data_IF_779211980994
#
_entry.id   IF_779211980994
#
_cell.length_a   1.000
_cell.length_b   1.000
_cell.length_c   1.000
_cell.angle_alpha   90.00
_cell.angle_beta   90.00
_cell.angle_gamma   90.00
#
_symmetry.space_group_name_H-M   'P 1'
#
loop_
_entity.id
_entity.type
_entity.pdbx_description
1 polymer ?
#
# COMPACT_ATOMS: atom_id res chain seq x y z
N UNK A 1 22.90 3.69 -5.94
CA UNK A 1 23.01 4.41 -4.49
C UNK A 1 21.51 3.88 -4.37
N UNK A 2 21.56 3.62 -2.70
CA UNK A 2 20.35 3.04 -2.00
C UNK A 2 19.40 3.96 -1.91
N UNK A 3 18.26 4.16 -1.89
CA UNK A 3 17.42 5.79 -2.01
C UNK A 3 16.92 5.49 -0.69
N UNK A 4 17.03 6.75 0.32
CA UNK A 4 16.31 6.44 2.02
C UNK A 4 14.79 6.38 2.22
N UNK A 5 14.13 6.63 1.17
CA UNK A 5 12.91 6.30 1.46
C UNK A 5 12.24 5.73 -0.11
N UNK A 6 11.21 4.72 -0.04
CA UNK A 6 10.37 4.52 -1.07
C UNK A 6 9.39 4.17 -0.74
N UNK A 7 7.93 4.38 -1.47
CA UNK A 7 6.77 4.25 -1.65
C UNK A 7 6.07 2.95 -2.54
N UNK A 8 5.51 2.25 -1.94
CA UNK A 8 4.74 0.75 -2.96
C UNK A 8 3.21 1.20 -2.65
N UNK A 9 2.45 1.46 -3.59
CA UNK A 9 0.88 1.07 -3.77
C UNK A 9 0.69 -0.54 -3.90
N UNK A 10 -0.50 -1.09 -2.80
CA UNK A 10 -1.25 -2.42 -3.08
C UNK A 10 -2.27 -1.69 -3.42
N UNK A 11 -3.13 -3.04 -4.20
CA UNK A 11 -4.57 -2.90 -3.91
C UNK A 11 -4.76 -3.90 -5.18
N UNK A 12 -6.30 -4.15 -5.84
CA UNK A 12 -6.72 -4.13 -6.48
C UNK A 12 -7.61 -3.38 -7.23
N UNK A 13 -7.09 -1.88 -8.49
CA UNK A 13 -8.22 -1.42 -9.20
C UNK A 13 -9.27 -2.09 -9.72
N UNK A 14 -9.21 -3.25 -9.83
CA UNK A 14 -10.41 -3.62 -10.54
C UNK A 14 -11.82 -3.62 -9.69
N UNK A 15 -11.15 -3.38 -8.41
CA UNK A 15 -12.18 -3.88 -7.30
C UNK A 15 -12.72 -2.20 -6.47
N UNK A 16 -12.62 -1.37 -7.26
CA UNK A 16 -12.64 -0.01 -7.34
C UNK A 16 -11.78 0.70 -5.95
N UNK A 17 -12.53 1.07 -5.05
CA UNK A 17 -11.91 1.49 -3.74
C UNK A 17 -10.90 0.62 -3.62
N UNK A 18 -10.42 -0.52 -3.44
CA UNK A 18 -9.82 -1.72 -3.22
C UNK A 18 -8.37 -1.02 -4.20
N UNK A 19 -8.34 -0.20 -5.04
CA UNK A 19 -7.52 -0.04 -5.95
C UNK A 19 -6.81 1.40 -4.97
N UNK A 20 -7.12 1.74 -4.11
CA UNK A 20 -6.80 3.54 -3.89
C UNK A 20 -5.29 3.49 -3.35
N UNK A 21 -4.71 2.22 -3.03
CA UNK A 21 -2.88 2.32 -3.02
C UNK A 21 -2.29 2.63 -4.34
N UNK A 22 -2.75 1.80 -5.04
CA UNK A 22 -2.39 1.55 -6.31
C UNK A 22 -2.58 3.05 -7.06
N UNK A 23 -3.66 4.09 -7.00
CA UNK A 23 -4.26 4.97 -7.54
C UNK A 23 -3.45 6.35 -6.86
N UNK A 24 -3.21 5.88 -5.55
CA UNK A 24 -2.20 7.44 -4.68
C UNK A 24 -0.48 6.67 -5.54
N UNK A 25 0.21 5.84 -5.43
CA UNK A 25 1.51 5.62 -5.99
C UNK A 25 1.53 5.82 -6.92
N UNK A 26 0.42 5.36 -8.20
CA UNK A 26 0.66 6.08 -9.46
C UNK A 26 0.80 7.95 -9.72
N UNK A 27 -0.45 8.26 -9.11
CA UNK A 27 -0.14 9.94 -8.85
C UNK A 27 0.99 10.39 -8.12
N UNK A 28 1.78 9.34 -7.51
CA UNK A 28 3.04 9.92 -6.92
C UNK A 28 3.90 9.70 -7.26
N UNK A 29 4.16 8.77 -8.58
CA UNK A 29 5.05 8.45 -8.98
C UNK A 29 5.39 9.58 -10.18
N UNK A 30 4.08 9.89 -11.08
CA UNK A 30 3.92 10.90 -11.82
C UNK A 30 4.54 12.35 -11.71
N UNK A 31 3.94 12.58 -9.96
CA UNK A 31 4.76 14.04 -9.39
C UNK A 31 5.94 13.91 -9.36
N UNK A 32 6.57 13.14 -8.65
CA UNK A 32 7.98 12.97 -8.27
C UNK A 32 8.46 11.76 -8.89
N UNK A 33 8.94 12.02 -10.48
CA UNK A 33 9.17 10.88 -11.47
C UNK A 33 11.06 10.27 -10.68
N UNK A 34 11.35 11.16 -10.04
CA UNK A 34 12.85 10.60 -9.33
C UNK A 34 12.78 9.88 -7.94
N UNK A 35 11.52 10.04 -7.61
CA UNK A 35 11.51 9.09 -6.11
C UNK A 35 11.28 7.52 -6.52
N UNK A 36 11.99 6.46 -5.56
CA UNK A 36 11.28 5.43 -5.63
C UNK A 36 10.10 5.01 -5.29
N UNK A 37 9.48 4.70 -6.40
CA UNK A 37 7.58 4.81 -5.84
C UNK A 37 7.20 3.99 -7.16
N UNK A 38 6.76 2.72 -6.78
CA UNK A 38 6.19 1.56 -7.22
C UNK A 38 4.57 1.18 -7.00
N UNK A 39 3.86 0.92 -7.98
CA UNK A 39 2.40 0.25 -7.98
C UNK A 39 2.85 -1.24 -8.10
N UNK A 40 2.34 -1.97 -7.10
CA UNK A 40 2.65 -3.35 -7.10
C UNK A 40 1.17 -4.10 -7.05
N UNK A 41 0.14 -3.77 -7.71
CA UNK A 41 -1.32 -4.10 -8.23
C UNK A 41 -1.28 -5.17 -6.66
N UNK A 42 -1.95 -5.96 -7.10
CA UNK A 42 -1.97 -7.39 -6.20
C UNK A 42 -1.36 -8.43 -5.86
N UNK A 43 0.40 -8.08 -5.88
CA UNK A 43 0.89 -8.82 -5.79
C UNK A 43 1.93 -8.21 -5.17
N UNK A 44 2.21 -8.37 -3.67
CA UNK A 44 3.13 -7.15 -2.70
C UNK A 44 5.00 -8.63 -3.88
N UNK A 45 5.06 -9.68 -3.86
CA UNK A 45 6.21 -10.61 -4.12
C UNK A 45 6.80 -9.67 -5.15
N UNK A 46 5.88 -8.84 -6.08
CA UNK A 46 6.64 -8.10 -7.38
C UNK A 46 7.62 -7.27 -6.22
N UNK A 47 7.84 -6.85 -5.38
CA UNK A 47 9.00 -5.64 -4.64
C UNK A 47 10.44 -6.34 -5.08
N UNK A 48 10.81 -7.86 -4.80
CA UNK A 48 11.65 -8.68 -5.19
C UNK A 48 12.56 -8.36 -6.30
N UNK A 49 11.50 -7.74 -7.40
CA UNK A 49 12.36 -7.57 -8.92
C UNK A 49 12.77 -5.64 -8.75
N UNK A 50 12.72 -5.20 -7.64
CA UNK A 50 12.30 -3.19 -7.86
C UNK A 50 14.14 -3.47 -6.04
N UNK A 51 14.56 -4.36 -6.18
CA UNK A 51 16.23 -4.29 -6.03
C UNK A 51 16.99 -3.19 -6.38
N UNK A 52 18.06 -2.34 -6.03
CA UNK A 52 18.16 -2.51 -4.52
C UNK A 52 16.87 -1.40 -3.67
N UNK A 53 16.59 -2.44 -2.55
CA UNK A 53 15.46 -1.67 -1.49
C UNK A 53 15.89 -0.36 -0.87
N UNK A 54 14.80 0.95 -0.98
CA UNK A 54 14.89 1.89 0.19
C UNK A 54 15.38 1.42 1.45
N UNK A 55 15.63 1.78 2.38
CA UNK A 55 16.07 2.03 3.78
C UNK A 55 14.58 1.92 4.72
N UNK A 56 13.97 2.72 4.15
CA UNK A 56 12.67 2.66 4.66
C UNK A 56 11.83 3.01 3.37
N UNK A 57 10.69 2.51 3.90
CA UNK A 57 9.22 1.86 2.96
C UNK A 57 7.59 2.13 3.87
N UNK A 58 7.43 3.19 2.85
CA UNK A 58 6.14 3.46 3.13
C UNK A 58 5.00 2.23 2.12
N UNK A 59 4.12 1.37 2.62
CA UNK A 59 2.98 0.90 2.01
C UNK A 59 1.45 1.44 1.94
N UNK A 60 1.30 1.51 0.76
CA UNK A 60 -0.01 2.22 0.71
C UNK A 60 -1.25 1.07 0.41
N UNK A 61 -2.57 0.84 0.87
CA UNK A 61 -3.49 0.42 0.70
C UNK A 61 -4.20 0.70 1.18
N UNK A 62 -5.80 -0.11 1.04
CA UNK A 62 -6.93 0.19 1.27
C UNK A 62 -7.22 -0.97 2.51
N UNK A 63 -7.87 -0.07 3.89
CA UNK A 63 -8.47 -0.89 4.68
C UNK A 63 -9.96 -1.51 4.99
N UNK A 64 -10.20 -2.26 5.80
CA UNK A 64 -11.61 -2.98 5.79
C UNK A 64 -11.73 -2.90 7.48
N UNK A 65 -11.84 -1.84 8.36
CA UNK A 65 -12.39 -1.85 9.92
C UNK A 65 -13.29 -1.57 10.24
N UNK A 66 -14.30 -0.92 9.41
CA UNK A 66 -15.20 -0.59 10.02
C UNK A 66 -15.51 0.98 10.51
N UNK A 67 -14.59 1.62 10.49
CA UNK A 67 -14.05 3.07 10.13
C UNK A 67 -14.81 3.72 8.96
N UNK A 68 -14.60 5.25 8.98
CA UNK A 68 -15.64 5.89 8.30
C UNK A 68 -14.70 5.47 7.36
N UNK A 69 -15.57 5.24 6.11
CA UNK A 69 -14.67 5.48 4.37
C UNK A 69 -13.70 7.09 4.34
N UNK A 70 -12.58 6.74 3.75
CA UNK A 70 -11.89 8.09 3.66
C UNK A 70 -11.00 8.52 4.97
N UNK A 71 -11.22 7.55 6.15
CA UNK A 71 -10.15 7.88 7.12
C UNK A 71 -9.36 7.62 7.00
N UNK A 72 -7.85 7.61 7.09
CA UNK A 72 -6.29 7.51 7.12
C UNK A 72 -6.06 6.56 8.37
N UNK A 73 -5.33 6.12 8.77
CA UNK A 73 -4.86 4.70 9.22
C UNK A 73 -3.64 4.70 9.02
N UNK A 74 -2.74 4.83 10.24
CA UNK A 74 -1.11 4.80 10.96
C UNK A 74 -0.92 3.55 11.33
N UNK A 75 -0.69 2.37 10.79
CA UNK A 75 -0.22 0.70 11.40
C UNK A 75 0.91 0.25 11.37
N UNK A 76 1.63 -0.31 12.57
CA UNK A 76 2.28 -0.99 12.29
C UNK A 76 2.13 -2.18 11.74
N UNK A 77 3.36 -2.54 11.01
CA UNK A 77 2.84 -4.09 10.38
C UNK A 77 2.33 -5.38 11.47
N UNK A 78 3.04 -5.70 12.57
CA UNK A 78 2.09 -5.67 13.61
C UNK A 78 0.82 -5.79 14.09
N UNK A 79 0.25 -4.91 13.83
CA UNK A 79 -0.83 -4.42 14.32
C UNK A 79 -1.81 -4.61 13.10
N UNK A 80 -1.18 -4.69 11.79
CA UNK A 80 -2.02 -4.74 10.50
C UNK A 80 -1.85 -6.24 10.49
N UNK A 81 -1.03 -7.13 10.71
CA UNK A 81 -1.08 -8.32 10.83
C UNK A 81 -2.46 -9.52 11.87
N UNK A 82 -2.45 -8.72 12.57
CA UNK A 82 -3.57 -8.41 13.62
C UNK A 82 -4.86 -9.00 13.32
N UNK A 83 -5.15 -7.85 11.95
CA UNK A 83 -6.59 -7.38 11.68
C UNK A 83 -6.38 -8.52 10.79
N UNK A 84 -7.99 -8.86 11.43
CA UNK A 84 -8.58 -9.98 9.91
C UNK A 84 -9.12 -9.97 8.42
N UNK A 85 -8.93 -8.27 9.00
CA UNK A 85 -10.03 -7.30 7.48
C UNK A 85 -9.11 -6.50 6.43
N UNK A 86 -8.00 -6.66 6.51
CA UNK A 86 -7.16 -5.68 5.47
C UNK A 86 -7.52 -6.07 3.85
N UNK A 87 -7.88 -5.22 3.18
CA UNK A 87 -8.17 -5.03 1.30
C UNK A 87 -6.56 -5.78 1.54
N UNK A 88 -5.58 -6.33 1.64
CA UNK A 88 -4.55 -6.14 1.32
C UNK A 88 -4.19 -7.92 0.67
N UNK A 89 -5.08 -8.55 2.09
CA UNK A 89 -5.88 -10.02 1.70
C UNK A 89 -5.66 -10.60 0.17
N UNK A 90 -5.46 -10.51 -0.72
CA UNK A 90 -5.19 -10.78 -2.03
C UNK A 90 -5.01 -11.99 -2.38
N UNK A 91 -5.08 -13.41 -3.23
CA UNK A 91 -4.59 -14.51 -3.42
C UNK A 91 -4.12 -14.98 -1.78
N UNK A 92 -2.54 -15.20 -1.73
CA UNK A 92 -2.16 -15.53 -0.75
C UNK A 92 -1.98 -14.96 0.68
N UNK A 93 -3.03 -13.65 0.16
CA UNK A 93 -3.03 -12.93 2.06
C UNK A 93 -1.79 -12.48 2.43
N UNK A 94 -2.13 -11.10 2.63
CA UNK A 94 -0.79 -10.08 3.10
C UNK A 94 0.34 -11.03 4.19
N UNK A 95 -0.68 -11.70 5.44
CA UNK A 95 -0.11 -12.73 6.22
C UNK A 95 1.28 -13.94 5.63
N UNK A 96 0.87 -14.03 4.74
CA UNK A 96 1.31 -15.51 4.01
C UNK A 96 2.91 -14.89 3.04
N UNK A 97 2.29 -13.82 2.66
CA UNK A 97 3.27 -12.70 1.60
C UNK A 97 4.61 -12.68 2.55
N UNK A 98 3.85 -11.65 3.30
CA UNK A 98 4.90 -11.22 4.42
C UNK A 98 5.93 -12.39 4.93
N UNK A 99 5.32 -13.24 5.07
CA UNK A 99 5.88 -14.59 6.14
C UNK A 99 6.90 -15.21 4.88
N UNK A 100 6.67 -15.28 4.22
CA UNK A 100 7.25 -15.66 2.95
C UNK A 100 8.71 -14.86 2.15
N UNK A 101 8.17 -13.44 2.12
CA UNK A 101 9.49 -12.45 2.21
C UNK A 101 10.17 -11.90 3.50
N UNK A 102 9.73 -12.40 4.38
CA UNK A 102 10.39 -12.74 5.51
C UNK A 102 11.59 -13.93 5.97
N UNK A 103 10.85 -14.82 5.28
CA UNK A 103 12.00 -16.26 5.39
C UNK A 103 12.80 -16.06 4.18
N UNK A 104 12.62 -15.69 3.29
CA UNK A 104 13.60 -15.75 1.70
C UNK A 104 13.89 -14.74 1.46
N UNK A 105 13.91 -13.59 1.92
CA UNK A 105 14.52 -12.16 1.21
C UNK A 105 15.39 -11.42 2.53
N UNK A 106 16.38 -11.64 2.69
CA UNK A 106 17.49 -11.07 3.98
C UNK A 106 17.45 -9.54 3.90
N UNK A 107 17.45 -9.33 2.44
CA UNK A 107 17.22 -7.48 2.17
C UNK A 107 16.06 -7.08 2.41
N UNK A 108 14.61 -7.81 2.50
CA UNK A 108 13.58 -7.03 2.63
C UNK A 108 13.51 -7.30 4.23
N UNK A 109 13.80 -7.81 4.59
CA UNK A 109 13.87 -8.20 6.28
C UNK A 109 14.41 -6.85 7.06
N UNK A 110 15.72 -5.70 6.52
CA UNK A 110 16.05 -4.93 6.79
C UNK A 110 15.66 -3.84 6.40
N UNK A 111 14.67 -3.53 5.44
CA UNK A 111 13.64 -2.51 5.41
C UNK A 111 12.90 -1.81 6.78
N UNK A 112 12.64 -1.09 7.13
CA UNK A 112 11.84 -0.59 7.89
C UNK A 112 10.89 0.13 7.14
N UNK A 113 9.56 -0.93 7.61
CA UNK A 113 8.17 -0.49 6.84
C UNK A 113 7.41 -0.14 7.90
N UNK A 114 6.64 1.50 7.16
CA UNK A 114 5.55 1.62 7.93
C UNK A 114 4.29 1.28 6.88
N UNK A 115 2.90 1.23 7.36
CA UNK A 115 1.74 1.01 6.85
C UNK A 115 0.80 2.15 6.77
N UNK A 116 0.41 2.81 5.73
CA UNK A 116 -0.56 3.92 5.52
C UNK A 116 -1.80 3.49 4.94
N UNK A 117 -3.24 3.16 5.66
CA UNK A 117 -4.01 2.66 4.92
C UNK A 117 -4.93 3.70 4.63
N UNK A 118 -6.17 3.66 3.67
CA UNK A 118 -6.88 5.23 3.78
C UNK A 118 -8.28 3.37 4.06
N UNK A 119 -9.52 3.94 4.80
CA UNK A 119 -10.24 3.11 5.31
C UNK A 119 -11.57 3.15 3.78
N UNK A 120 -11.82 2.10 3.92
CA UNK A 120 -12.70 1.54 2.24
C UNK A 120 -13.89 0.82 3.01
N UNK A 121 -15.16 0.74 2.43
CA UNK A 121 -16.27 0.02 2.64
C UNK A 121 -16.91 -0.65 1.80
N UNK A 122 -17.53 -0.28 0.67
CA UNK A 122 -17.50 -1.49 -0.51
C UNK A 122 -16.57 -0.96 -1.74
N UNK A 123 -16.71 -2.36 -2.76
CA UNK A 123 -16.24 -2.65 -4.23
C UNK A 123 -17.57 -1.59 -4.63
N UNK A 124 -16.75 -0.96 -5.47
CA UNK A 124 -17.68 -0.23 -6.81
C UNK A 124 -16.73 -0.45 -8.08
N UNK A 125 -17.51 0.82 -8.60
CA UNK A 125 -16.89 0.21 -10.23
C UNK A 125 -15.25 0.06 -10.27
N UNK A 126 -14.93 -0.33 -11.53
CA UNK A 126 -13.29 -0.51 -11.72
C UNK A 126 -12.36 0.78 -11.95
N UNK A 127 -11.60 0.99 -11.06
CA UNK A 127 -10.54 2.25 -11.56
C UNK A 127 -11.53 3.68 -11.43
N UNK A 128 -12.10 3.54 -10.58
CA UNK A 128 -13.05 4.62 -10.00
C UNK A 128 -13.13 4.35 -8.58
N UNK A 129 -12.59 5.37 -7.76
CA UNK A 129 -13.03 5.54 -6.25
C UNK A 129 -13.58 6.34 -6.03
N UNK A 130 -14.80 5.90 -5.26
CA UNK A 130 -16.03 6.76 -4.58
C UNK A 130 -15.18 8.66 -3.98
N UNK A 131 -15.67 9.48 -4.05
CA UNK A 131 -15.64 10.38 -3.71
C UNK A 131 -15.29 10.33 -2.05
N UNK A 132 -16.03 9.98 -1.24
CA UNK A 132 -15.08 9.96 0.37
C UNK A 132 -13.54 9.45 0.38
N UNK A 133 -13.60 8.48 -0.39
CA UNK A 133 -11.99 7.58 -0.19
C UNK A 133 -10.83 8.60 -1.05
N UNK A 134 -11.13 9.11 -2.35
CA UNK A 134 -10.88 9.98 -3.55
C UNK A 134 -10.43 11.16 -2.09
N UNK A 135 -11.26 11.77 -0.88
CA UNK A 135 -10.88 13.18 -0.29
C UNK A 135 -9.73 12.54 0.51
N UNK A 136 -10.00 11.08 0.98
CA UNK A 136 -8.81 10.46 1.88
C UNK A 136 -7.57 10.45 1.20
N UNK A 137 -7.33 10.10 0.12
CA UNK A 137 -6.18 10.37 -0.42
C UNK A 137 -5.52 10.76 -1.18
N UNK A 138 -6.58 11.87 -1.34
CA UNK A 138 -6.34 13.42 -1.53
C UNK A 138 -5.04 13.81 -0.53
N UNK A 139 -5.47 13.81 0.49
CA UNK A 139 -5.58 14.01 2.13
C UNK A 139 -3.73 13.47 2.59
N UNK A 140 -4.12 12.38 1.97
CA UNK A 140 -2.44 11.56 2.34
C UNK A 140 -1.65 11.84 1.29
N UNK A 141 -2.30 11.85 -0.02
CA UNK A 141 -0.81 12.56 -1.03
C UNK A 141 0.20 13.54 -0.28
N UNK A 142 -1.09 14.93 -0.27
CA UNK A 142 -0.20 15.80 0.60
C UNK A 142 0.76 16.12 1.62
N UNK A 143 0.17 14.67 2.14
CA UNK A 143 1.46 14.43 3.49
C UNK A 143 2.42 13.75 2.90
N UNK A 144 2.64 13.61 1.84
CA UNK A 144 3.32 12.04 1.28
C UNK A 144 4.35 13.23 0.23
N UNK A 145 4.19 14.37 -0.09
CA UNK A 145 5.10 15.19 -0.46
C UNK A 145 6.39 15.74 -0.23
#
# INVERSE_FOLDING_TARGET
MQADWGIVGLGNPLAGDDGVGCWLAERLRKTFPSRWIHDLGADMLKIQALQPYPKQLILLDALRSGAKPGSLHYLSEEKLLQSPTTAAAHGFGLKGTLGLLRQTDDAFCKIKREWRLIEVEQIHQPFVLSPTVQAGAEQLFKQLQ
#
